data_IF_464294149795
#
_entry.id   IF_464294149795
#
_cell.length_a   1.000
_cell.length_b   1.000
_cell.length_c   1.000
_cell.angle_alpha   90.00
_cell.angle_beta   90.00
_cell.angle_gamma   90.00
#
_symmetry.space_group_name_H-M   'P 1'
#
loop_
_entity.id
_entity.type
_entity.pdbx_description
1 polymer ?
#
# COMPACT_ATOMS: atom_id res chain seq x y z
N UNK A 1 34.76 -29.16 78.00
CA UNK A 1 33.66 -28.66 78.92
C UNK A 1 33.71 -27.10 78.28
N UNK A 2 33.25 -27.07 77.45
CA UNK A 2 33.05 -25.83 76.57
C UNK A 2 31.99 -25.04 76.86
N UNK A 3 30.78 -25.31 77.52
CA UNK A 3 29.83 -24.23 78.10
C UNK A 3 30.17 -24.18 79.20
N UNK A 4 30.96 -24.96 80.10
CA UNK A 4 31.53 -24.94 81.60
C UNK A 4 30.01 -24.95 82.03
N UNK A 5 29.52 -26.45 81.89
CA UNK A 5 28.37 -26.94 83.03
C UNK A 5 29.54 -27.87 83.77
N UNK A 6 30.60 -28.55 83.49
CA UNK A 6 31.23 -29.42 84.33
C UNK A 6 31.31 -31.06 83.72
N UNK A 7 30.89 -31.47 82.83
CA UNK A 7 30.76 -32.40 82.07
C UNK A 7 31.61 -32.78 80.69
N UNK A 8 31.87 -33.36 80.48
CA UNK A 8 33.08 -33.58 79.35
C UNK A 8 32.78 -33.81 78.09
N UNK A 9 33.36 -32.75 76.70
CA UNK A 9 32.45 -32.53 75.86
C UNK A 9 32.95 -34.61 74.91
N UNK A 10 33.77 -35.14 74.99
CA UNK A 10 34.34 -36.09 75.11
C UNK A 10 33.13 -37.39 74.93
N UNK A 11 32.84 -37.60 76.27
CA UNK A 11 31.93 -38.95 76.62
C UNK A 11 30.97 -38.43 77.48
N UNK A 12 30.63 -37.25 78.00
CA UNK A 12 29.23 -37.31 79.67
C UNK A 12 29.08 -36.23 78.94
N UNK A 13 29.15 -35.34 77.62
CA UNK A 13 28.48 -34.03 77.32
C UNK A 13 27.84 -34.43 75.68
N UNK A 14 26.00 -34.10 75.92
CA UNK A 14 25.71 -34.13 74.42
C UNK A 14 25.48 -33.35 74.30
N UNK A 15 25.67 -32.12 74.41
CA UNK A 15 25.37 -30.98 74.47
C UNK A 15 26.35 -30.00 74.25
N UNK A 16 27.58 -29.70 73.56
CA UNK A 16 28.80 -29.04 74.35
C UNK A 16 28.90 -27.46 74.49
N UNK A 17 27.63 -26.44 73.83
CA UNK A 17 26.97 -25.78 73.99
C UNK A 17 25.72 -24.68 75.13
N UNK A 18 25.25 -26.27 75.30
CA UNK A 18 24.18 -26.00 76.16
C UNK A 18 23.40 -25.61 75.48
N UNK A 19 22.95 -25.16 74.13
CA UNK A 19 21.91 -24.42 72.85
C UNK A 19 20.39 -25.47 73.13
N UNK A 20 20.75 -26.68 73.57
CA UNK A 20 19.26 -27.45 73.78
C UNK A 20 19.11 -28.12 72.43
N UNK A 21 20.06 -28.25 71.45
CA UNK A 21 20.23 -29.04 69.99
C UNK A 21 21.69 -30.61 70.63
N UNK A 22 21.37 -31.61 70.15
CA UNK A 22 22.21 -32.91 70.83
C UNK A 22 23.24 -32.60 69.79
N UNK A 23 24.19 -32.76 69.87
CA UNK A 23 25.56 -32.61 69.13
C UNK A 23 25.27 -33.32 67.78
N UNK A 24 24.42 -34.36 67.49
CA UNK A 24 24.80 -35.60 66.26
C UNK A 24 23.48 -34.78 65.93
N UNK A 25 23.43 -33.65 65.95
CA UNK A 25 22.17 -32.74 65.02
C UNK A 25 22.03 -31.86 65.06
N UNK A 26 23.18 -31.25 65.45
CA UNK A 26 24.16 -29.85 65.43
C UNK A 26 25.03 -29.56 64.56
N UNK A 27 24.82 -28.64 63.77
CA UNK A 27 25.82 -28.70 62.66
C UNK A 27 26.94 -27.21 63.54
N UNK A 28 26.41 -26.79 65.00
CA UNK A 28 27.50 -25.93 65.28
C UNK A 28 27.48 -26.39 66.63
N UNK A 29 27.98 -27.71 67.22
CA UNK A 29 28.24 -28.67 68.33
C UNK A 29 29.14 -27.54 69.50
N UNK A 30 29.92 -26.73 68.70
CA UNK A 30 30.97 -25.76 69.88
C UNK A 30 30.32 -24.16 69.56
N UNK A 31 29.32 -23.63 69.36
CA UNK A 31 28.85 -22.49 68.69
C UNK A 31 28.91 -21.96 69.84
N UNK A 32 27.60 -20.87 69.68
CA UNK A 32 27.74 -19.67 70.81
C UNK A 32 26.86 -20.10 72.03
N UNK A 33 27.48 -19.84 73.25
CA UNK A 33 26.95 -20.08 74.44
C UNK A 33 26.01 -19.03 74.81
N UNK A 34 25.04 -19.66 75.56
CA UNK A 34 24.25 -18.77 76.25
C UNK A 34 22.70 -18.23 75.37
N UNK A 35 22.60 -19.05 74.30
CA UNK A 35 21.23 -18.77 73.57
C UNK A 35 19.98 -20.31 73.62
N UNK A 36 19.31 -19.90 72.87
CA UNK A 36 18.37 -20.85 72.89
C UNK A 36 17.66 -20.99 71.16
N UNK A 37 17.78 -22.13 70.67
CA UNK A 37 16.88 -22.39 69.00
C UNK A 37 15.77 -21.45 69.06
N UNK A 38 15.36 -20.75 68.08
CA UNK A 38 13.78 -20.56 68.32
C UNK A 38 13.88 -19.99 66.27
N UNK A 39 12.84 -20.09 65.63
CA UNK A 39 12.43 -19.73 64.19
C UNK A 39 13.05 -18.35 63.88
N UNK A 40 13.04 -17.36 64.87
CA UNK A 40 13.51 -16.48 64.89
C UNK A 40 15.31 -16.06 64.65
N UNK A 41 15.86 -17.02 65.15
CA UNK A 41 17.18 -17.10 65.55
C UNK A 41 17.72 -18.08 65.34
N UNK A 42 17.87 -19.14 64.44
CA UNK A 42 18.26 -20.43 63.97
C UNK A 42 16.70 -20.94 63.29
N UNK A 43 17.41 -20.04 61.73
CA UNK A 43 16.02 -20.40 60.94
C UNK A 43 15.67 -21.78 60.66
N UNK A 44 16.53 -22.62 60.25
CA UNK A 44 16.60 -24.03 59.67
C UNK A 44 16.46 -24.76 60.83
N UNK A 45 17.23 -24.44 62.43
CA UNK A 45 16.71 -25.30 63.03
C UNK A 45 18.25 -26.26 63.21
N UNK A 46 19.75 -25.73 62.96
CA UNK A 46 20.45 -26.89 62.49
C UNK A 46 21.68 -26.76 63.92
N UNK A 47 21.19 -25.61 64.52
CA UNK A 47 21.94 -25.08 65.85
C UNK A 47 22.83 -24.45 66.01
N UNK A 48 23.35 -24.07 64.69
CA UNK A 48 23.96 -22.49 64.35
C UNK A 48 23.09 -21.02 64.45
N UNK A 49 23.81 -21.04 65.29
CA UNK A 49 22.84 -19.34 65.66
C UNK A 49 22.69 -17.82 64.49
N UNK A 50 21.69 -17.83 63.58
CA UNK A 50 21.94 -17.03 62.35
C UNK A 50 22.65 -15.62 62.69
N UNK A 51 22.51 -14.92 63.46
CA UNK A 51 23.29 -13.84 63.07
C UNK A 51 24.89 -13.78 63.70
N UNK A 52 25.62 -14.50 63.79
CA UNK A 52 26.97 -15.04 64.22
C UNK A 52 27.46 -16.29 64.23
N UNK A 53 27.00 -17.25 63.71
CA UNK A 53 27.65 -18.21 63.38
C UNK A 53 27.58 -18.83 62.05
N UNK A 54 26.24 -18.91 61.78
CA UNK A 54 25.62 -19.01 60.46
C UNK A 54 26.01 -18.51 59.08
N UNK A 55 25.78 -18.73 58.34
CA UNK A 55 26.20 -18.17 57.22
C UNK A 55 25.17 -18.60 55.53
N UNK A 56 24.59 -19.66 55.88
CA UNK A 56 23.46 -20.12 55.26
C UNK A 56 22.17 -20.37 56.26
N UNK A 57 21.08 -19.31 56.64
CA UNK A 57 20.30 -19.47 57.59
C UNK A 57 19.00 -20.34 56.60
N UNK A 58 18.53 -21.11 56.17
CA UNK A 58 17.29 -21.84 55.25
C UNK A 58 18.15 -23.09 55.03
N UNK A 59 19.82 -23.48 54.47
CA UNK A 59 19.97 -24.45 54.21
C UNK A 59 20.22 -24.65 52.89
N UNK A 60 19.81 -24.16 52.10
CA UNK A 60 19.24 -23.88 50.73
C UNK A 60 20.91 -24.15 50.41
N UNK A 61 22.09 -23.98 50.46
CA UNK A 61 23.57 -24.05 49.69
C UNK A 61 23.55 -22.55 48.95
N UNK A 62 23.10 -21.82 49.31
CA UNK A 62 23.57 -20.50 48.92
C UNK A 62 23.76 -19.60 50.07
N UNK A 63 24.87 -18.63 50.29
CA UNK A 63 25.08 -17.93 51.42
C UNK A 63 24.26 -16.84 51.51
N UNK A 64 23.74 -16.33 52.87
CA UNK A 64 23.38 -15.41 53.17
C UNK A 64 23.44 -13.78 52.42
N UNK A 65 25.03 -13.95 51.70
CA UNK A 65 25.74 -12.77 51.72
C UNK A 65 25.31 -12.39 50.11
N UNK A 66 24.50 -13.58 49.65
CA UNK A 66 24.98 -13.34 47.81
C UNK A 66 23.28 -14.41 47.94
N UNK A 67 22.60 -14.32 48.79
CA UNK A 67 21.10 -15.06 48.99
C UNK A 67 20.04 -13.41 48.84
N UNK A 68 19.05 -13.56 48.25
CA UNK A 68 18.11 -12.79 48.19
C UNK A 68 17.13 -13.21 49.06
N UNK A 69 16.74 -14.00 49.93
CA UNK A 69 15.74 -15.15 49.98
C UNK A 69 16.51 -15.97 51.52
N UNK A 70 17.56 -15.10 52.66
CA UNK A 70 18.24 -15.59 53.84
C UNK A 70 17.52 -16.47 54.61
N UNK A 71 16.51 -16.47 54.96
CA UNK A 71 15.72 -17.09 55.45
C UNK A 71 14.16 -17.47 55.02
N UNK A 72 14.46 -17.97 53.76
CA UNK A 72 13.61 -18.41 52.64
C UNK A 72 12.62 -19.81 52.80
N UNK A 73 12.02 -20.70 52.23
CA UNK A 73 11.63 -21.76 52.58
C UNK A 73 13.05 -22.73 52.75
N UNK A 74 12.65 -23.55 53.72
CA UNK A 74 13.24 -24.63 53.61
C UNK A 74 13.18 -26.66 53.32
N UNK A 75 14.44 -27.06 53.75
CA UNK A 75 14.35 -28.26 52.76
C UNK A 75 14.67 -28.87 51.59
N UNK A 76 15.12 -28.01 50.73
CA UNK A 76 15.47 -27.69 49.44
C UNK A 76 17.17 -27.46 49.31
N UNK A 77 17.43 -27.53 48.24
CA UNK A 77 18.82 -27.20 48.07
C UNK A 77 19.05 -26.34 46.62
N UNK A 78 19.61 -25.07 46.56
CA UNK A 78 19.75 -24.88 45.08
C UNK A 78 20.15 -25.03 43.84
N UNK A 79 19.29 -24.96 42.69
CA UNK A 79 20.31 -26.07 41.52
C UNK A 79 19.26 -25.24 40.44
N UNK A 80 20.10 -24.34 39.26
CA UNK A 80 19.73 -23.56 38.33
C UNK A 80 18.77 -24.39 37.30
N UNK A 81 18.62 -25.69 37.54
CA UNK A 81 18.09 -26.48 36.40
C UNK A 81 17.04 -26.86 36.83
N UNK A 82 16.90 -26.67 37.95
CA UNK A 82 15.18 -27.41 38.69
C UNK A 82 14.29 -26.32 39.54
N UNK A 83 14.81 -25.57 40.38
CA UNK A 83 14.47 -24.66 41.01
C UNK A 83 14.86 -23.70 41.85
N UNK A 84 15.60 -23.19 41.40
CA UNK A 84 16.16 -21.76 41.40
C UNK A 84 17.16 -21.29 40.15
N UNK A 85 16.64 -20.63 38.85
CA UNK A 85 16.84 -20.49 37.81
C UNK A 85 18.03 -19.27 37.73
N UNK A 86 18.00 -18.62 38.55
CA UNK A 86 18.65 -17.34 38.69
C UNK A 86 19.76 -17.31 39.82
N UNK A 87 19.96 -18.71 40.56
CA UNK A 87 20.78 -18.22 41.43
C UNK A 87 20.89 -17.87 42.52
N UNK A 88 19.70 -17.59 43.09
CA UNK A 88 19.88 -16.13 43.85
C UNK A 88 19.29 -16.29 45.34
N UNK A 89 18.97 -17.76 45.66
CA UNK A 89 18.69 -18.63 46.73
C UNK A 89 17.32 -18.61 47.24
N UNK A 90 16.39 -17.90 45.95
CA UNK A 90 14.90 -17.68 46.08
C UNK A 90 14.32 -19.25 45.76
N UNK A 91 13.44 -19.61 45.97
CA UNK A 91 12.74 -21.20 45.20
C UNK A 91 11.56 -20.85 44.59
N UNK A 92 12.11 -20.98 43.03
CA UNK A 92 10.95 -20.10 42.09
C UNK A 92 9.44 -20.81 42.19
N UNK A 93 9.42 -22.20 42.80
CA UNK A 93 8.28 -22.69 43.06
C UNK A 93 7.45 -22.21 43.81
N UNK A 94 7.60 -21.21 44.63
CA UNK A 94 7.40 -21.28 46.16
C UNK A 94 6.74 -19.14 45.91
N UNK A 95 6.41 -18.32 47.09
CA UNK A 95 5.95 -17.17 46.57
C UNK A 95 7.30 -16.13 47.07
N UNK A 96 8.64 -16.99 47.46
CA UNK A 96 9.68 -15.99 47.79
C UNK A 96 9.96 -15.51 46.47
N UNK A 97 10.77 -16.43 45.53
CA UNK A 97 10.55 -15.82 44.14
C UNK A 97 9.26 -15.28 43.22
N UNK A 98 9.31 -14.66 42.80
CA UNK A 98 7.91 -14.05 41.33
C UNK A 98 8.83 -13.04 40.35
N UNK A 99 10.03 -13.71 40.59
CA UNK A 99 10.95 -13.28 38.90
C UNK A 99 11.87 -13.66 38.68
N UNK A 100 11.95 -15.45 38.55
CA UNK A 100 12.37 -16.27 38.58
C UNK A 100 13.81 -16.40 37.51
N UNK A 101 13.70 -15.42 36.62
CA UNK A 101 14.96 -15.16 36.12
C UNK A 101 15.72 -13.49 36.19
N UNK A 102 15.07 -12.75 36.97
CA UNK A 102 15.35 -11.23 37.58
C UNK A 102 15.52 -10.90 36.33
N UNK A 103 14.59 -10.50 35.46
CA UNK A 103 14.89 -9.52 34.09
C UNK A 103 13.85 -8.29 34.40
N UNK A 104 13.32 -8.21 35.26
CA UNK A 104 12.45 -7.37 35.81
C UNK A 104 11.10 -7.24 35.56
N UNK A 105 10.47 -8.49 34.86
CA UNK A 105 9.12 -8.89 34.54
C UNK A 105 8.69 -10.18 35.54
N UNK A 106 7.97 -9.53 36.80
CA UNK A 106 7.24 -10.80 37.56
C UNK A 106 6.65 -12.20 36.52
N UNK A 107 6.88 -13.05 37.12
CA UNK A 107 6.65 -14.23 36.74
C UNK A 107 4.89 -14.56 35.98
N UNK A 108 4.01 -13.45 36.95
CA UNK A 108 2.58 -13.87 36.29
C UNK A 108 2.27 -12.88 35.56
N UNK A 109 3.29 -11.92 34.57
CA UNK A 109 3.62 -11.43 33.33
C UNK A 109 4.21 -11.82 32.55
N UNK A 110 4.77 -12.24 33.02
CA UNK A 110 6.25 -13.12 31.79
C UNK A 110 6.01 -14.36 31.48
N UNK A 111 5.75 -14.36 30.01
CA UNK A 111 5.70 -15.53 29.12
C UNK A 111 6.91 -16.28 28.98
N UNK A 112 8.13 -15.94 29.60
CA UNK A 112 9.43 -16.46 29.66
C UNK A 112 10.10 -17.01 30.90
N UNK A 113 9.39 -16.97 32.15
CA UNK A 113 10.03 -16.81 33.19
C UNK A 113 11.06 -17.71 33.71
N UNK A 114 11.63 -18.03 33.02
CA UNK A 114 13.16 -19.03 33.42
C UNK A 114 14.06 -18.68 31.95
N UNK A 115 13.77 -17.35 31.54
CA UNK A 115 14.31 -17.18 30.39
C UNK A 115 15.97 -17.29 30.33
N UNK A 116 16.27 -15.94 29.27
CA UNK A 116 17.75 -16.17 29.45
C UNK A 116 18.52 -14.65 30.38
N UNK A 117 19.34 -15.32 31.39
CA UNK A 117 19.32 -14.07 32.37
C UNK A 117 20.54 -13.28 31.88
N UNK A 118 20.61 -12.20 32.69
CA UNK A 118 21.26 -11.04 32.79
C UNK A 118 21.05 -10.11 32.02
N UNK A 119 20.28 -9.61 31.74
CA UNK A 119 19.54 -8.42 31.28
C UNK A 119 18.27 -8.20 32.00
N UNK A 120 18.01 -7.08 31.57
CA UNK A 120 16.71 -6.14 32.33
C UNK A 120 15.71 -5.80 31.15
N UNK A 121 14.19 -6.09 31.38
CA UNK A 121 13.62 -5.49 30.09
C UNK A 121 13.14 -3.70 30.37
N UNK A 122 13.42 -3.59 29.03
CA UNK A 122 12.83 -2.10 28.18
C UNK A 122 12.38 -1.99 26.97
N UNK A 123 11.82 -1.19 26.88
CA UNK A 123 11.61 -0.96 25.28
C UNK A 123 12.78 -1.17 23.83
N UNK A 124 13.91 -1.52 24.43
CA UNK A 124 14.81 -2.09 23.66
C UNK A 124 15.31 -3.51 23.48
N UNK A 125 14.97 -4.32 24.61
CA UNK A 125 15.10 -5.46 24.77
C UNK A 125 14.21 -6.51 25.18
N UNK A 126 12.90 -6.06 25.50
CA UNK A 126 11.55 -6.84 25.61
C UNK A 126 10.85 -5.63 24.86
N UNK A 127 10.12 -5.43 23.53
CA UNK A 127 8.96 -4.57 22.87
C UNK A 127 8.25 -4.26 23.20
N UNK A 128 7.67 -5.17 23.94
CA UNK A 128 5.88 -5.91 23.74
C UNK A 128 6.05 -5.80 25.47
N UNK A 129 7.20 -5.96 26.16
CA UNK A 129 7.17 -6.05 27.89
C UNK A 129 6.48 -7.46 28.13
N UNK A 130 6.97 -8.49 27.42
CA UNK A 130 6.06 -9.96 27.98
C UNK A 130 7.49 -10.93 29.10
N UNK A 131 8.46 -10.18 28.93
CA UNK A 131 9.26 -10.92 29.60
C UNK A 131 10.41 -11.77 28.83
N UNK A 132 10.23 -11.56 27.08
CA UNK A 132 11.25 -12.84 26.87
C UNK A 132 11.86 -11.30 26.23
N UNK A 133 13.30 -11.93 25.44
CA UNK A 133 14.60 -11.30 25.23
C UNK A 133 14.31 -11.13 23.76
N UNK A 134 14.08 -9.95 22.95
CA UNK A 134 13.66 -9.66 21.41
C UNK A 134 15.18 -10.11 20.50
N UNK A 135 16.28 -10.28 21.14
CA UNK A 135 17.75 -10.99 20.33
C UNK A 135 17.76 -12.21 20.66
N UNK A 136 17.25 -12.92 21.28
CA UNK A 136 17.30 -14.67 21.51
C UNK A 136 16.33 -15.09 20.92
N UNK A 137 16.08 -16.44 20.78
CA UNK A 137 15.34 -17.34 19.91
C UNK A 137 13.89 -17.61 21.52
N UNK A 138 13.90 -16.81 22.44
CA UNK A 138 13.08 -17.19 23.25
C UNK A 138 11.92 -16.38 22.98
N UNK A 139 11.91 -15.35 22.44
CA UNK A 139 11.15 -14.47 21.89
C UNK A 139 11.40 -14.69 19.79
N UNK A 140 10.18 -15.25 19.68
CA UNK A 140 10.49 -14.90 18.25
C UNK A 140 9.07 -14.24 17.21
N UNK A 141 8.21 -13.39 18.41
CA UNK A 141 7.06 -12.49 17.66
C UNK A 141 7.37 -10.96 18.90
N UNK A 142 8.20 -10.07 18.45
CA UNK A 142 8.85 -9.65 19.41
C UNK A 142 7.75 -7.78 19.06
N UNK A 143 6.75 -7.75 18.40
CA UNK A 143 5.94 -6.87 19.25
C UNK A 143 4.35 -7.55 19.34
N UNK A 144 4.29 -9.07 19.36
CA UNK A 144 2.70 -9.97 19.75
C UNK A 144 1.41 -9.41 18.34
N UNK A 145 2.25 -9.67 17.51
CA UNK A 145 1.23 -9.34 16.33
C UNK A 145 0.33 -10.53 15.52
N UNK A 146 1.12 -11.47 16.39
CA UNK A 146 1.21 -13.12 15.45
C UNK A 146 1.65 -13.48 14.38
N UNK A 147 2.82 -12.34 13.75
CA UNK A 147 3.63 -12.50 12.75
C UNK A 147 4.85 -13.08 13.16
N UNK A 148 5.52 -14.14 12.66
CA UNK A 148 7.50 -14.34 13.44
C UNK A 148 8.06 -13.42 13.11
N UNK A 149 9.34 -13.00 13.60
CA UNK A 149 10.27 -11.45 13.29
C UNK A 149 10.91 -12.05 11.72
N UNK A 150 11.02 -13.97 11.27
CA UNK A 150 11.78 -13.76 10.61
C UNK A 150 11.01 -13.75 8.94
N UNK A 151 9.98 -13.81 9.20
CA UNK A 151 9.01 -13.20 8.02
C UNK A 151 8.25 -12.15 8.23
N UNK A 152 8.17 -11.51 9.18
CA UNK A 152 7.71 -10.23 9.77
C UNK A 152 8.45 -8.68 8.95
N UNK A 153 8.29 -8.02 8.32
CA UNK A 153 9.17 -6.72 7.75
C UNK A 153 9.11 -5.62 8.83
N UNK A 154 8.13 -5.52 9.70
CA UNK A 154 7.81 -4.65 10.80
C UNK A 154 8.43 -5.98 12.17
N UNK A 155 9.47 -6.11 12.60
CA UNK A 155 9.55 -6.95 13.65
C UNK A 155 9.34 -6.44 15.04
N UNK A 156 9.00 -5.29 15.12
CA UNK A 156 9.06 -4.43 16.29
C UNK A 156 8.20 -2.84 16.34
N UNK A 157 7.28 -3.51 15.35
CA UNK A 157 6.08 -2.41 14.85
C UNK A 157 5.10 -2.17 16.23
N UNK A 158 3.79 -1.23 15.83
CA UNK A 158 2.84 -1.18 16.91
C UNK A 158 2.21 -2.30 17.43
N UNK A 159 2.09 -2.19 19.21
CA UNK A 159 2.13 -3.18 19.69
C UNK A 159 0.13 -3.32 19.68
N UNK A 160 -0.28 -4.13 20.24
CA UNK A 160 -1.85 -4.23 20.74
C UNK A 160 -2.63 -4.64 19.85
N UNK A 161 -1.77 -4.96 18.46
CA UNK A 161 -3.16 -5.33 17.31
C UNK A 161 -2.68 -6.87 16.96
N UNK A 162 -3.41 -7.52 16.27
CA UNK A 162 -3.07 -8.68 15.31
C UNK A 162 -3.44 -8.81 14.02
N UNK A 163 -2.13 -9.31 13.01
CA UNK A 163 -2.18 -9.39 11.83
C UNK A 163 -3.00 -10.63 11.36
N UNK A 164 -4.32 -9.74 10.81
CA UNK A 164 -5.55 -10.07 10.03
C UNK A 164 -6.00 -9.88 8.67
N UNK A 165 -5.44 -9.86 7.84
CA UNK A 165 -5.89 -10.02 5.60
C UNK A 165 -6.65 -9.37 5.70
N UNK A 166 -8.18 -9.58 6.17
CA UNK A 166 -9.38 -8.82 6.33
C UNK A 166 -9.53 -7.65 6.30
N UNK A 167 -8.94 -7.25 7.75
CA UNK A 167 -8.76 -5.94 8.44
C UNK A 167 -7.58 -5.07 9.32
N UNK A 168 -6.41 -5.59 9.26
CA UNK A 168 -5.40 -4.75 9.87
C UNK A 168 -4.00 -4.66 9.57
N UNK A 169 -3.61 -6.01 7.85
CA UNK A 169 -2.46 -6.42 7.51
C UNK A 169 -2.93 -7.06 6.36
N UNK A 170 -3.22 -6.00 5.53
CA UNK A 170 -3.70 -7.09 4.22
C UNK A 170 -2.82 -8.27 3.32
N UNK A 171 -1.72 -8.01 3.07
CA UNK A 171 -0.56 -8.89 2.88
C UNK A 171 0.33 -9.89 3.69
N UNK A 172 -0.35 -9.92 4.94
CA UNK A 172 0.42 -10.57 5.80
C UNK A 172 1.61 -10.76 6.23
N UNK A 173 2.42 -9.35 6.18
CA UNK A 173 3.81 -8.79 6.51
C UNK A 173 4.15 -8.39 8.17
N UNK A 174 3.10 -8.82 8.50
CA UNK A 174 3.22 -8.28 9.89
C UNK A 174 3.29 -6.48 10.41
N UNK A 175 3.41 -5.87 9.16
CA UNK A 175 3.08 -4.27 9.71
C UNK A 175 1.92 -4.06 9.33
N UNK A 176 1.16 -2.67 9.81
CA UNK A 176 -0.29 -2.46 10.00
C UNK A 176 -0.64 -1.85 9.50
N UNK A 177 -1.86 -2.05 8.24
CA UNK A 177 -2.32 -0.84 7.08
C UNK A 177 -2.46 0.29 7.83
N UNK A 178 -2.47 0.51 8.70
CA UNK A 178 -3.23 2.48 9.42
C UNK A 178 -2.11 3.11 9.56
N UNK A 179 -0.93 2.62 10.30
CA UNK A 179 0.19 3.44 10.73
C UNK A 179 1.18 3.22 10.14
N UNK A 180 2.07 1.72 9.90
CA UNK A 180 3.36 1.27 9.57
C UNK A 180 3.51 0.77 8.32
N UNK A 181 2.68 0.44 7.91
CA UNK A 181 2.77 -0.28 6.39
C UNK A 181 2.41 1.26 5.55
N UNK A 182 3.38 1.23 4.20
CA UNK A 182 2.90 2.35 3.09
C UNK A 182 2.77 1.51 1.75
N UNK A 183 2.73 0.34 1.86
CA UNK A 183 1.79 -0.42 0.39
C UNK A 183 1.59 -1.47 1.02
N UNK A 184 0.59 -0.97 1.28
CA UNK A 184 -0.58 -2.22 1.82
C UNK A 184 -0.88 -3.59 1.35
N UNK A 185 -0.90 -3.77 0.51
CA UNK A 185 -0.78 -4.81 -0.76
C UNK A 185 0.44 -5.73 -0.97
N UNK A 186 1.78 -5.08 -1.26
CA UNK A 186 3.08 -4.82 -1.65
C UNK A 186 3.05 -5.02 -3.04
N UNK A 187 2.45 -4.32 -3.80
CA UNK A 187 2.57 -3.79 -5.26
C UNK A 187 3.87 -3.61 -6.15
N UNK A 188 4.19 -2.36 -4.77
CA UNK A 188 5.38 -1.61 -5.23
C UNK A 188 5.11 0.05 -5.46
N UNK A 189 3.45 0.46 -5.34
CA UNK A 189 2.84 2.04 -5.36
C UNK A 189 2.51 2.41 -3.85
N UNK A 190 2.99 3.12 -3.50
CA UNK A 190 2.85 3.36 -1.79
C UNK A 190 1.16 4.02 -2.04
N UNK A 191 0.79 3.95 -0.81
CA UNK A 191 -0.77 4.25 -0.69
C UNK A 191 -1.05 5.58 -0.83
N UNK A 192 -0.50 6.19 -0.52
CA UNK A 192 -0.37 7.78 -1.08
C UNK A 192 -0.25 7.94 -2.36
N UNK A 193 -1.13 9.02 -2.79
CA UNK A 193 -1.53 9.08 -4.16
C UNK A 193 -0.10 8.85 -5.34
N UNK A 194 0.25 7.84 -5.83
CA UNK A 194 -1.06 7.75 -7.40
C UNK A 194 -1.54 6.77 -6.99
N UNK A 195 -1.41 5.59 -5.84
CA UNK A 195 -2.12 4.55 -5.25
C UNK A 195 -3.51 4.72 -5.48
N UNK A 196 -4.93 3.79 -6.11
CA UNK A 196 -6.09 4.30 -5.59
C UNK A 196 -6.65 2.58 -5.12
N UNK A 197 -5.59 1.65 -5.56
CA UNK A 197 -5.94 0.14 -5.30
C UNK A 197 -5.32 -0.43 -3.97
N UNK A 198 -5.08 0.79 -3.00
CA UNK A 198 -3.97 0.54 -1.57
C UNK A 198 -4.19 -1.49 -1.05
N UNK A 199 -5.31 -1.80 -1.14
CA UNK A 199 -5.64 -3.00 -0.46
C UNK A 199 -6.14 -4.22 -1.84
N UNK A 200 -5.28 -4.03 -3.16
CA UNK A 200 -5.46 -4.39 -4.42
C UNK A 200 -5.44 -6.13 -4.29
N UNK A 201 -4.88 -6.31 -5.72
CA UNK A 201 -4.61 -8.13 -5.81
C UNK A 201 -3.33 -8.04 -5.19
N UNK A 202 -3.38 -9.59 -4.41
CA UNK A 202 -1.50 -9.30 -3.85
C UNK A 202 -1.17 -10.83 -4.84
N UNK A 203 0.76 -10.27 -4.56
CA UNK A 203 1.57 -11.40 -4.87
C UNK A 203 1.66 -10.68 -6.83
N UNK A 204 1.67 -9.49 -6.93
CA UNK A 204 2.01 -9.17 -8.50
C UNK A 204 2.94 -8.04 -7.72
N UNK A 205 3.96 -7.22 -8.52
CA UNK A 205 4.54 -5.95 -8.54
C UNK A 205 3.64 -5.18 -9.76
N UNK A 206 3.78 -3.66 -9.70
CA UNK A 206 3.31 -2.84 -10.78
C UNK A 206 4.73 -2.32 -11.80
N UNK A 207 4.04 -2.22 -12.79
CA UNK A 207 4.93 -1.87 -14.24
C UNK A 207 3.83 -1.71 -15.35
N UNK A 208 4.36 -1.06 -16.26
CA UNK A 208 3.30 -0.80 -17.30
C UNK A 208 3.21 -1.73 -18.16
N UNK A 209 2.99 -3.15 -17.64
CA UNK A 209 2.39 -3.73 -18.16
C UNK A 209 1.07 -4.99 -18.12
N UNK A 210 1.39 -4.27 -16.70
CA UNK A 210 0.40 -5.18 -15.79
C UNK A 210 -0.40 -3.86 -15.26
N UNK A 211 -0.02 -2.37 -15.31
CA UNK A 211 -0.21 -1.42 -14.68
C UNK A 211 0.09 -0.32 -15.68
N UNK A 212 -0.76 0.12 -16.66
CA UNK A 212 -0.53 0.54 -17.36
C UNK A 212 -0.17 2.58 -17.05
N UNK A 213 -1.22 2.77 -15.73
CA UNK A 213 -0.59 4.44 -15.90
C UNK A 213 0.14 4.23 -14.54
N UNK A 214 0.23 3.37 -13.71
CA UNK A 214 1.09 3.22 -12.12
C UNK A 214 0.48 3.75 -11.18
N UNK A 215 -0.69 3.82 -11.51
CA UNK A 215 -2.10 3.93 -10.53
C UNK A 215 -2.37 2.83 -8.76
N UNK A 216 -1.29 1.75 -8.96
CA UNK A 216 -1.55 0.54 -7.78
C UNK A 216 -2.67 -0.38 -8.64
N UNK A 217 -3.63 0.05 -9.06
CA UNK A 217 -4.86 -1.03 -9.95
C UNK A 217 -4.16 -2.21 -10.78
N UNK A 218 -4.41 -2.86 -11.06
CA UNK A 218 -3.95 -4.44 -11.84
C UNK A 218 -4.51 -4.20 -12.92
N UNK A 219 -4.60 -3.86 -14.51
CA UNK A 219 -4.93 -3.85 -15.67
C UNK A 219 -5.86 -4.78 -15.70
N UNK A 220 -6.00 -5.82 -15.39
CA UNK A 220 -6.40 -7.51 -15.66
C UNK A 220 -7.62 -7.70 -14.80
N UNK A 221 -8.10 -6.90 -13.61
CA UNK A 221 -8.72 -7.12 -12.70
C UNK A 221 -9.33 -6.41 -11.69
N UNK A 222 -8.94 -5.01 -11.59
CA UNK A 222 -8.95 -4.04 -10.50
C UNK A 222 -8.95 -3.19 -11.54
N UNK A 223 -8.54 -2.56 -12.73
CA UNK A 223 -8.57 -1.25 -13.03
C UNK A 223 -9.42 -1.52 -14.65
N UNK A 224 -10.51 -0.44 -14.40
CA UNK A 224 -12.04 -0.19 -15.19
C UNK A 224 -11.24 0.65 -16.33
N UNK A 225 -10.53 1.74 -16.09
CA UNK A 225 -9.46 2.80 -16.60
C UNK A 225 -8.19 2.69 -16.88
N UNK A 226 -7.49 1.67 -17.57
CA UNK A 226 -5.78 1.87 -17.55
C UNK A 226 -5.16 2.75 -17.47
N UNK A 227 -5.48 4.01 -18.22
CA UNK A 227 -4.65 4.66 -18.65
C UNK A 227 -5.21 6.57 -17.93
N UNK A 228 -6.33 5.99 -16.97
CA UNK A 228 -7.19 7.11 -16.01
C UNK A 228 -7.30 8.25 -17.12
N UNK A 229 -7.98 8.33 -17.79
CA UNK A 229 -8.53 9.23 -19.11
C UNK A 229 -9.79 9.38 -18.89
N UNK A 230 -10.71 8.85 -17.32
CA UNK A 230 -11.32 8.73 -17.79
C UNK A 230 -13.17 8.09 -18.51
N UNK A 231 -12.68 7.86 -19.49
CA UNK A 231 -13.30 6.41 -19.88
C UNK A 231 -12.95 5.12 -19.68
N UNK A 232 -13.69 4.62 -19.52
CA UNK A 232 -13.56 3.00 -18.84
C UNK A 232 -13.49 1.95 -19.94
N UNK A 233 -12.78 1.28 -19.89
CA UNK A 233 -11.52 -0.08 -21.63
C UNK A 233 -13.08 -0.17 -21.80
N UNK A 234 -14.19 -0.89 -21.50
CA UNK A 234 -15.10 -0.95 -22.68
C UNK A 234 -15.98 -0.09 -23.20
N UNK A 235 -15.58 1.74 -23.21
CA UNK A 235 -15.97 2.17 -24.30
C UNK A 235 -15.00 3.09 -25.04
N UNK A 236 -13.75 2.68 -24.38
CA UNK A 236 -12.56 3.13 -24.76
C UNK A 236 -11.95 2.55 -25.59
N UNK A 237 -11.83 3.25 -27.03
CA UNK A 237 -11.01 2.76 -28.18
C UNK A 237 -9.25 2.54 -28.04
N UNK A 238 -9.33 3.36 -27.44
CA UNK A 238 -7.71 3.36 -27.04
C UNK A 238 -6.90 3.11 -25.56
N UNK A 239 -7.61 2.05 -24.84
CA UNK A 239 -7.61 1.56 -23.49
C UNK A 239 -6.65 1.28 -22.85
N UNK A 240 -5.39 1.34 -23.52
CA UNK A 240 -4.31 1.50 -23.24
C UNK A 240 -3.47 2.98 -23.92
N UNK A 241 -3.81 3.86 -24.00
CA UNK A 241 -3.28 4.91 -24.63
C UNK A 241 -2.32 5.86 -23.67
N UNK A 242 -2.22 7.31 -24.31
CA UNK A 242 -1.42 7.96 -23.56
C UNK A 242 -1.61 8.52 -22.59
N UNK A 243 -1.14 8.29 -21.26
CA UNK A 243 -1.63 8.53 -19.66
C UNK A 243 -1.43 10.25 -19.19
N UNK A 244 -2.01 10.23 -18.23
CA UNK A 244 -1.67 11.78 -17.87
C UNK A 244 -2.80 12.99 -18.48
N UNK A 245 -3.86 12.84 -19.29
CA UNK A 245 -4.34 13.07 -19.71
C UNK A 245 -6.13 13.42 -18.82
N UNK A 246 -7.02 13.40 -19.76
CA UNK A 246 -8.30 13.78 -19.24
C UNK A 246 -9.08 14.26 -20.50
N UNK A 247 -10.18 12.81 -20.91
CA UNK A 247 -10.89 12.92 -22.12
C UNK A 247 -12.28 14.19 -21.85
N UNK A 248 -12.13 14.63 -22.99
CA UNK A 248 -13.47 16.07 -22.48
C UNK A 248 -13.51 16.47 -23.69
N UNK A 249 -14.78 17.02 -24.42
CA UNK A 249 -14.81 17.59 -25.59
C UNK A 249 -14.05 19.17 -26.05
N UNK A 250 -12.99 19.38 -25.69
CA UNK A 250 -11.73 19.63 -25.86
C UNK A 250 -10.16 18.72 -26.54
N UNK A 251 -9.98 17.73 -26.01
CA UNK A 251 -9.45 16.61 -25.60
C UNK A 251 -9.26 15.72 -26.30
N UNK A 252 -10.53 14.89 -26.60
CA UNK A 252 -11.04 13.81 -27.40
C UNK A 252 -13.03 14.57 -28.07
N UNK A 253 -12.55 15.00 -28.99
CA UNK A 253 -13.71 15.52 -29.76
C UNK A 253 -15.22 14.24 -29.83
N UNK A 254 -14.95 13.55 -29.85
CA UNK A 254 -15.66 12.09 -30.08
C UNK A 254 -16.39 11.60 -28.86
N UNK A 255 -15.68 11.36 -27.53
CA UNK A 255 -15.28 10.73 -26.62
C UNK A 255 -15.66 9.17 -26.61
N UNK A 256 -14.47 8.84 -27.52
CA UNK A 256 -14.02 7.38 -27.92
C UNK A 256 -12.75 7.22 -26.90
N UNK A 257 -12.01 8.12 -25.90
CA UNK A 257 -11.27 7.63 -25.08
C UNK A 257 -9.69 7.93 -25.69
N UNK A 258 -9.64 8.36 -27.51
CA UNK A 258 -8.22 8.80 -27.88
C UNK A 258 -7.79 10.02 -27.40
N UNK A 259 -6.42 10.71 -27.70
CA UNK A 259 -6.53 11.71 -27.75
C UNK A 259 -6.16 12.75 -28.30
N UNK A 260 -7.27 13.47 -28.90
CA UNK A 260 -6.85 13.99 -30.69
C UNK A 260 -5.93 15.11 -30.58
N UNK A 261 -5.28 15.39 -29.63
CA UNK A 261 -3.93 15.91 -29.79
C UNK A 261 -2.34 15.10 -29.71
N UNK A 262 -2.67 14.01 -29.88
CA UNK A 262 -1.73 12.95 -30.16
C UNK A 262 -1.83 12.30 -31.26
N UNK A 263 -0.87 10.92 -31.61
CA UNK A 263 -1.40 9.83 -32.78
C UNK A 263 -1.80 8.74 -32.66
N UNK A 264 -2.56 8.73 -31.18
CA UNK A 264 -3.45 7.96 -31.24
C UNK A 264 -5.37 7.71 -31.50
N UNK A 265 -5.24 9.29 -31.96
CA UNK A 265 -6.39 9.93 -32.75
C UNK A 265 -6.29 10.21 -34.23
N UNK A 266 -6.31 9.68 -35.20
CA UNK A 266 -6.17 9.91 -36.28
C UNK A 266 -7.69 10.35 -37.05
N UNK A 267 -8.91 10.22 -36.29
CA UNK A 267 -10.17 10.82 -37.14
C UNK A 267 -10.59 11.26 -35.69
N UNK A 268 -10.28 12.73 -35.07
CA UNK A 268 -10.95 13.08 -34.24
C UNK A 268 -12.46 13.66 -33.67
N UNK A 269 -13.57 13.08 -34.87
CA UNK A 269 -14.78 13.41 -35.16
C UNK A 269 -15.36 12.56 -35.33
N UNK A 270 -14.64 10.77 -35.84
CA UNK A 270 -15.09 9.71 -36.33
C UNK A 270 -15.89 9.46 -36.96
N UNK A 271 -15.79 10.69 -38.46
CA UNK A 271 -16.58 10.85 -39.63
C UNK A 271 -16.20 9.87 -40.45
N UNK A 272 -15.10 9.13 -40.47
CA UNK A 272 -14.80 8.24 -41.45
C UNK A 272 -13.24 9.07 -42.20
N UNK A 273 -12.95 10.60 -42.16
CA UNK A 273 -11.96 11.32 -42.76
C UNK A 273 -10.65 11.38 -41.84
N UNK A 274 -10.01 10.73 -42.31
CA UNK A 274 -8.73 10.94 -41.14
C UNK A 274 -8.20 12.75 -41.57
N UNK A 275 -7.72 12.80 -39.74
CA UNK A 275 -7.27 14.46 -39.90
C UNK A 275 -6.64 15.08 -41.05
N UNK A 276 -5.50 14.27 -41.29
CA UNK A 276 -4.49 14.56 -42.28
C UNK A 276 -5.34 15.06 -43.84
N UNK A 277 -6.36 14.31 -43.97
CA UNK A 277 -7.11 15.12 -45.16
C UNK A 277 -8.37 15.72 -45.25
N UNK A 278 -8.89 15.69 -43.53
CA UNK A 278 -9.74 16.47 -42.93
C UNK A 278 -9.87 17.81 -43.11
N UNK A 279 -10.98 18.47 -43.77
CA UNK A 279 -11.52 20.44 -43.15
C UNK A 279 -11.25 20.64 -41.77
N UNK A 280 -12.18 19.45 -41.18
CA UNK A 280 -13.18 19.69 -39.89
C UNK A 280 -12.60 18.70 -38.98
N UNK A 281 -11.54 19.04 -38.80
CA UNK A 281 -10.87 17.64 -37.64
C UNK A 281 -11.52 17.27 -36.71
N UNK A 282 -12.30 18.28 -35.85
CA UNK A 282 -12.85 18.12 -34.82
C UNK A 282 -14.27 18.87 -35.48
N UNK A 283 -14.79 17.85 -36.32
CA UNK A 283 -16.54 18.17 -36.60
C UNK A 283 -17.71 18.06 -35.84
N UNK A 284 -18.80 18.43 -36.54
CA UNK A 284 -19.76 17.42 -36.11
C UNK A 284 -19.57 16.03 -35.53
N UNK A 285 -20.18 15.13 -34.64
CA UNK A 285 -19.63 13.99 -34.27
C UNK A 285 -21.05 12.91 -34.51
N UNK A 286 -21.12 11.74 -34.69
CA UNK A 286 -22.05 11.05 -35.13
C UNK A 286 -22.68 10.82 -36.45
N UNK A 287 -21.74 11.18 -37.56
CA UNK A 287 -22.16 10.85 -38.87
C UNK A 287 -21.36 9.98 -39.48
N UNK A 288 -21.42 9.87 -40.89
CA UNK A 288 -20.00 9.11 -41.82
C UNK A 288 -19.95 10.32 -42.71
N UNK A 289 -18.47 10.20 -43.13
CA UNK A 289 -18.63 11.13 -44.70
C UNK A 289 -18.89 9.93 -45.61
N UNK A 290 -19.91 10.50 -46.64
CA UNK A 290 -19.92 9.45 -47.87
C UNK A 290 -20.88 10.71 -49.19
N UNK A 291 -20.39 10.45 -50.08
CA UNK A 291 -19.61 11.82 -51.00
C UNK A 291 -21.40 11.39 -51.68
N UNK A 292 -22.25 10.77 -51.76
CA UNK A 292 -23.70 10.68 -52.01
C UNK A 292 -24.51 11.45 -51.00
N UNK A 293 -24.62 11.77 -49.46
CA UNK A 293 -25.30 12.06 -49.05
C UNK A 293 -25.00 12.99 -47.49
N UNK A 294 -23.51 13.20 -47.29
CA UNK A 294 -23.64 13.58 -46.50
C UNK A 294 -22.29 14.58 -46.72
N UNK A 295 -21.57 14.10 -47.48
CA UNK A 295 -20.30 14.86 -47.55
C UNK A 295 -19.85 14.63 -49.01
N UNK A 296 -20.07 16.08 -49.81
CA UNK A 296 -19.91 16.15 -50.97
C UNK A 296 -18.79 15.97 -52.02
N UNK A 297 -17.60 16.51 -51.06
CA UNK A 297 -16.91 17.10 -51.91
C UNK A 297 -15.35 16.16 -50.79
N UNK A 298 -15.75 15.19 -50.10
CA UNK A 298 -15.37 14.18 -49.31
C UNK A 298 -13.98 14.90 -48.44
N UNK A 299 -13.95 16.08 -47.78
CA UNK A 299 -13.21 16.83 -47.14
C UNK A 299 -12.92 16.87 -45.87
N UNK A 300 -14.32 15.65 -45.42
CA UNK A 300 -14.70 15.27 -43.63
C UNK A 300 -15.43 17.02 -43.04
N UNK A 301 -15.95 17.58 -43.88
CA UNK A 301 -17.00 18.36 -43.49
C UNK A 301 -18.34 18.18 -43.72
N UNK A 302 -19.72 18.05 -42.87
CA UNK A 302 -20.48 17.80 -43.26
C UNK A 302 -21.59 18.86 -43.56
N UNK A 303 -21.96 18.92 -45.14
CA UNK A 303 -23.03 19.58 -46.38
C UNK A 303 -24.17 19.90 -45.58
N UNK A 304 -24.89 19.87 -44.32
CA UNK A 304 -25.95 20.13 -43.51
C UNK A 304 -25.62 21.14 -42.54
N UNK A 305 -24.29 21.67 -42.08
CA UNK A 305 -23.97 22.01 -40.89
C UNK A 305 -22.72 22.81 -40.70
N UNK A 306 -21.32 22.54 -41.05
CA UNK A 306 -19.73 22.79 -40.90
C UNK A 306 -19.70 23.15 -41.88
N UNK A 307 -19.86 22.46 -43.27
CA UNK A 307 -19.58 23.01 -44.64
C UNK A 307 -19.73 24.47 -45.35
N UNK A 308 -19.71 25.28 -45.70
CA UNK A 308 -20.19 26.54 -46.35
C UNK A 308 -19.79 26.58 -47.51
N UNK A 309 -19.37 25.30 -48.37
CA UNK A 309 -18.94 25.31 -49.57
C UNK A 309 -18.68 23.77 -50.26
N UNK A 310 -20.14 23.32 -50.10
CA UNK A 310 -20.47 21.56 -50.35
C UNK A 310 -19.65 21.02 -51.55
N UNK A 311 -18.88 21.32 -52.79
CA UNK A 311 -18.64 20.77 -53.63
C UNK A 311 -16.93 21.84 -54.03
N UNK A 312 -16.58 22.53 -52.91
CA UNK A 312 -15.04 23.30 -52.60
C UNK A 312 -14.78 23.87 -54.13
N UNK A 313 -15.74 24.49 -54.85
CA UNK A 313 -15.55 25.10 -55.84
C UNK A 313 -15.53 26.55 -55.51
N UNK A 314 -15.60 27.14 -54.55
CA UNK A 314 -14.38 28.76 -54.15
C UNK A 314 -16.28 29.44 -54.18
N UNK A 315 -17.45 29.31 -54.66
CA UNK A 315 -18.73 30.23 -53.96
C UNK A 315 -19.08 29.33 -53.55
N UNK A 316 -19.40 29.61 -52.00
CA UNK A 316 -20.37 29.18 -50.58
C UNK A 316 -21.50 29.10 -51.52
N UNK A 317 -21.96 27.60 -50.62
CA UNK A 317 -23.36 27.61 -50.67
C UNK A 317 -24.84 28.70 -50.42
N UNK A 318 -24.35 29.42 -49.72
CA UNK A 318 -24.94 30.43 -49.74
C UNK A 318 -25.19 31.48 -50.78
N UNK A 319 -26.93 31.87 -51.18
CA UNK A 319 -26.56 32.66 -52.69
C UNK A 319 -25.24 33.60 -52.40
N UNK A 320 -24.26 33.56 -53.81
CA UNK A 320 -25.32 33.60 -54.95
C UNK A 320 -25.01 31.87 -55.38
N UNK A 321 -24.60 31.27 -55.11
CA UNK A 321 -24.05 29.82 -55.26
C UNK A 321 -25.72 29.09 -55.70
N UNK A 322 -25.94 28.71 -56.97
CA UNK A 322 -27.14 28.11 -57.91
C UNK A 322 -26.84 26.48 -57.77
N UNK A 323 -25.55 25.61 -57.42
CA UNK A 323 -25.42 24.61 -57.67
C UNK A 323 -24.33 24.04 -55.80
N UNK A 324 -24.42 24.33 -55.21
CA UNK A 324 -24.20 23.70 -53.85
C UNK A 324 -23.48 22.20 -53.68
N UNK A 325 -23.77 21.32 -55.04
CA UNK A 325 -23.18 20.33 -54.69
C UNK A 325 -23.01 19.87 -56.41
N UNK A 326 -22.51 20.37 -57.19
CA UNK A 326 -21.93 20.70 -58.31
C UNK A 326 -20.85 19.87 -58.49
N UNK A 327 -20.20 19.86 -59.81
CA UNK A 327 -18.56 19.22 -60.37
C UNK A 327 -17.60 19.31 -59.36
N UNK A 328 -17.46 18.57 -59.38
CA UNK A 328 -16.17 18.42 -58.17
C UNK A 328 -14.60 19.06 -59.14
N UNK A 329 -13.65 19.32 -58.21
CA UNK A 329 -12.66 19.36 -58.28
C UNK A 329 -12.08 20.57 -59.59
N UNK A 330 -12.53 21.63 -59.70
CA UNK A 330 -12.51 22.82 -60.20
C UNK A 330 -12.74 23.80 -59.11
N UNK A 331 -12.35 24.90 -59.80
CA UNK A 331 -12.60 26.70 -58.83
C UNK A 331 -13.21 27.36 -60.00
N UNK A 332 -14.19 28.44 -59.45
CA UNK A 332 -15.23 29.24 -60.26
C UNK A 332 -13.97 30.28 -60.43
N UNK A 333 -14.59 30.69 -61.68
CA UNK A 333 -13.34 32.24 -61.91
C UNK A 333 -14.12 32.56 -63.34
N UNK A 334 -13.81 33.58 -63.73
CA UNK A 334 -15.04 34.13 -64.88
C UNK A 334 -14.27 33.63 -66.35
N UNK A 335 -13.73 32.91 -66.29
CA UNK A 335 -13.17 32.24 -67.10
C UNK A 335 -13.88 30.58 -67.47
N UNK A 336 -14.39 30.09 -66.66
CA UNK A 336 -15.60 28.46 -66.36
C UNK A 336 -16.68 28.48 -65.83
N UNK A 337 -16.47 29.77 -65.06
CA UNK A 337 -18.07 30.08 -64.67
C UNK A 337 -17.78 31.79 -64.98
N UNK A 338 -19.09 32.36 -65.36
CA UNK A 338 -18.97 33.68 -66.24
C UNK A 338 -19.85 34.29 -65.16
N UNK A 339 -21.05 33.95 -64.38
CA UNK A 339 -21.72 34.86 -64.08
C UNK A 339 -21.28 34.95 -62.29
N UNK A 340 -20.56 33.83 -61.93
CA UNK A 340 -19.85 33.73 -60.59
C UNK A 340 -20.93 32.98 -59.25
N UNK A 341 -22.01 32.33 -60.06
CA UNK A 341 -23.26 31.71 -59.21
C UNK A 341 -22.92 29.96 -58.69
N UNK A 342 -21.35 29.65 -59.05
CA UNK A 342 -21.08 28.28 -58.43
C UNK A 342 -21.65 27.25 -59.31
N UNK A 343 -22.09 27.08 -60.47
CA UNK A 343 -22.10 26.26 -61.56
C UNK A 343 -21.19 26.40 -62.94
N UNK A 344 -20.57 25.11 -62.58
CA UNK A 344 -19.65 25.69 -64.23
C UNK A 344 -20.43 25.49 -65.50
N UNK A 345 -20.07 26.40 -65.83
CA UNK A 345 -20.10 26.79 -67.54
C UNK A 345 -20.70 26.05 -68.75
N UNK A 346 -19.20 24.28 -68.22
CA UNK A 346 -19.55 23.79 -69.05
C UNK A 346 -20.31 22.35 -68.74
N UNK A 347 -20.77 22.44 -68.01
CA UNK A 347 -21.55 20.92 -67.52
C UNK A 347 -22.40 21.25 -67.23
N UNK A 348 -22.82 22.42 -65.96
CA UNK A 348 -24.09 22.50 -65.00
C UNK A 348 -25.17 23.52 -65.47
N UNK A 349 -24.34 24.80 -66.19
CA UNK A 349 -24.62 26.06 -66.02
C UNK A 349 -25.44 26.36 -67.26
N UNK A 350 -26.81 26.54 -67.86
CA UNK A 350 -27.40 26.75 -69.14
C UNK A 350 -27.63 27.95 -69.50
N UNK A 351 -27.50 28.49 -68.43
CA UNK A 351 -27.63 30.96 -68.46
C UNK A 351 -26.56 31.11 -68.10
N UNK A 352 -25.41 31.11 -68.75
CA UNK A 352 -24.27 31.57 -68.31
C UNK A 352 -23.66 32.52 -68.34
N UNK A 353 -24.57 33.43 -68.36
CA UNK A 353 -24.74 35.19 -68.34
C UNK A 353 -26.25 35.33 -67.06
N UNK A 354 -26.36 35.00 -66.49
CA UNK A 354 -28.07 34.77 -65.66
C UNK A 354 -28.86 35.74 -66.21
N UNK A 355 -29.23 35.64 -67.49
CA UNK A 355 -30.39 36.52 -68.57
C UNK A 355 -31.45 35.89 -68.15
N UNK A 356 -31.93 35.12 -67.61
CA UNK A 356 -32.73 33.86 -67.79
C UNK A 356 -33.17 33.28 -69.17
N UNK A 357 -32.06 33.55 -70.04
CA UNK A 357 -31.97 32.70 -71.72
C UNK A 357 -31.40 31.97 -71.53
N UNK A 358 -31.58 30.51 -72.06
CA UNK A 358 -31.06 29.43 -72.73
C UNK A 358 -29.86 29.53 -73.26
N UNK A 359 -28.64 29.20 -73.50
CA UNK A 359 -27.28 29.41 -74.24
C UNK A 359 -27.53 28.32 -75.80
N UNK A 360 -28.48 27.64 -75.57
CA UNK A 360 -29.08 27.16 -76.92
C UNK A 360 -29.94 27.76 -77.57
N UNK A 361 -30.54 28.81 -76.57
CA UNK A 361 -31.54 29.71 -77.46
C UNK A 361 -31.23 30.94 -78.50
N UNK A 362 -29.79 31.29 -78.23
CA UNK A 362 -29.36 32.17 -79.30
C UNK A 362 -28.51 31.48 -80.21
N UNK A 363 -29.67 31.29 -81.12
CA UNK A 363 -29.18 31.63 -83.14
C UNK A 363 -29.16 33.08 -83.29
N UNK A 364 -27.67 33.68 -83.20
CA UNK A 364 -27.47 34.69 -83.40
C UNK A 364 -27.58 34.65 -85.05
N UNK A 365 -28.92 35.01 -85.55
CA UNK A 365 -29.05 35.16 -87.14
C UNK A 365 -28.97 36.23 -87.23
N UNK A 366 -28.44 36.48 -88.52
CA UNK A 366 -27.38 38.04 -89.32
C UNK A 366 -28.72 38.76 -89.13
N UNK A 367 -29.75 38.78 -88.93
CA UNK A 367 -30.53 39.83 -88.67
C UNK A 367 -30.42 40.72 -87.34
N UNK A 368 -30.14 40.66 -86.54
CA UNK A 368 -30.07 40.96 -84.91
C UNK A 368 -28.73 42.28 -85.01
N UNK A 369 -27.62 41.85 -85.88
CA UNK A 369 -26.42 43.25 -86.33
C UNK A 369 -26.94 44.60 -86.85
N UNK A 370 -28.06 44.72 -86.87
CA UNK A 370 -28.81 45.51 -87.73
C UNK A 370 -29.75 46.63 -86.40
N UNK A 371 -29.69 46.55 -85.33
CA UNK A 371 -30.32 47.02 -84.65
C UNK A 371 -29.89 47.91 -83.52
N UNK A 372 -28.43 47.64 -83.37
CA UNK A 372 -27.30 47.95 -82.96
C UNK A 372 -26.62 49.86 -82.89
N UNK A 373 -27.48 49.83 -84.60
CA UNK A 373 -27.06 50.73 -85.54
C UNK A 373 -27.09 52.53 -85.61
N UNK A 374 -28.84 52.21 -84.69
CA UNK A 374 -29.31 53.52 -85.11
C UNK A 374 -29.63 53.93 -83.91
N UNK A 375 -29.04 54.60 -82.28
CA UNK A 375 -29.73 55.55 -81.88
C UNK A 375 -28.35 55.93 -81.19
#
# INVERSE_FOLDING_TARGET
DYDSDGCRDSDEDSDDDDDSIDDNFDDCPKGDIGWTPTASNDHDSDGCQDATEDNDDDNDGVFDSSDLCPTGDKGWTSDQATNDHDEDGCLDASIEDSDDDNDNVPDTNDDCQTGVMGWTTSTVTDHDSDGCLDSDAEDGDDDNDDVLDDVDDCPTGDLGWTSNQATTDHDEDGCQDSNEDLDDDNDGVADLFPDLCRTGDLGWISSSSNDHDGDGCRDATEDDDKDNDNVDDVDDDCADGDTGWTSTGLTDNDGDGCQDASTEDDDDDNDGVLDVSDSCQAGDIGWISDQATTDHDEDGCQDSGEDPDDDNDGVADAFPDSCPTGDLGWTSSPSNDYDGDGCRDATEDDDKDNDEVDVDDYHFTARDKAWFRTS
#
